data_IF_645189014171
#
_entry.id   IF_645189014171
#
_cell.length_a   1.000
_cell.length_b   1.000
_cell.length_c   1.000
_cell.angle_alpha   90.00
_cell.angle_beta   90.00
_cell.angle_gamma   90.00
#
_symmetry.space_group_name_H-M   'P 1'
#
loop_
_entity.id
_entity.type
_entity.pdbx_description
1 polymer ?
#
# COMPACT_ATOMS: atom_id res chain seq x y z
N UNK A 1 -3.55 -20.88 -8.43
CA UNK A 1 -3.15 -20.90 -9.96
C UNK A 1 -3.63 -20.11 -10.71
N UNK A 2 -4.56 -19.71 -11.49
CA UNK A 2 -5.63 -19.47 -11.81
C UNK A 2 -5.54 -17.81 -11.68
N UNK A 3 -6.02 -18.16 -10.78
CA UNK A 3 -6.06 -16.37 -9.86
C UNK A 3 -5.02 -15.59 -9.77
N UNK A 4 -4.37 -16.62 -9.19
CA UNK A 4 -3.11 -15.67 -9.15
C UNK A 4 -1.93 -14.84 -10.27
N UNK A 5 -2.30 -15.80 -11.24
CA UNK A 5 -1.96 -15.77 -12.73
C UNK A 5 -2.52 -14.61 -13.63
N UNK A 6 -3.63 -14.57 -13.48
CA UNK A 6 -4.51 -13.36 -13.87
C UNK A 6 -4.23 -12.10 -12.74
N UNK A 7 -3.87 -12.10 -11.54
CA UNK A 7 -3.46 -10.92 -10.80
C UNK A 7 -2.01 -10.17 -10.79
N UNK A 8 -0.85 -11.35 -11.53
CA UNK A 8 0.11 -10.76 -11.92
C UNK A 8 0.11 -10.10 -13.07
N UNK A 9 -0.92 -10.48 -14.14
CA UNK A 9 -0.64 -9.97 -15.03
C UNK A 9 -1.78 -8.39 -15.21
N UNK A 10 -2.71 -8.41 -14.25
CA UNK A 10 -3.44 -7.64 -14.19
C UNK A 10 -2.51 -6.41 -13.41
N UNK A 11 -1.90 -6.87 -12.32
CA UNK A 11 -1.12 -5.69 -11.41
C UNK A 11 -0.21 -4.89 -12.71
N UNK A 12 0.72 -5.24 -13.92
CA UNK A 12 1.40 -4.84 -14.59
C UNK A 12 0.62 -4.15 -15.58
N UNK A 13 -0.81 -4.55 -16.07
CA UNK A 13 -1.62 -4.28 -16.80
C UNK A 13 -2.17 -2.88 -16.25
N UNK A 14 -1.99 -2.81 -15.07
CA UNK A 14 -2.45 -1.61 -14.12
C UNK A 14 -1.52 -0.13 -14.30
N UNK A 15 -0.43 -0.87 -14.15
CA UNK A 15 1.00 -0.07 -14.27
C UNK A 15 1.08 0.57 -15.34
N UNK A 16 0.53 -0.08 -16.48
CA UNK A 16 0.84 0.08 -17.94
C UNK A 16 -0.19 1.29 -18.47
N UNK A 17 -1.59 0.94 -17.80
CA UNK A 17 -2.66 1.40 -17.73
C UNK A 17 -2.64 2.94 -17.33
N UNK A 18 -2.42 3.07 -16.22
CA UNK A 18 -2.03 4.26 -15.26
C UNK A 18 -0.91 5.04 -16.46
N UNK A 19 0.34 4.69 -16.49
CA UNK A 19 1.44 5.23 -17.54
C UNK A 19 0.91 6.15 -18.75
N UNK A 20 0.11 5.30 -19.23
CA UNK A 20 -0.71 5.54 -20.58
C UNK A 20 -1.86 6.51 -20.56
N UNK A 21 -2.51 6.60 -19.39
CA UNK A 21 -3.57 7.74 -18.73
C UNK A 21 -2.87 8.63 -18.86
N UNK A 22 -1.89 8.63 -17.89
CA UNK A 22 -0.89 10.18 -17.25
C UNK A 22 -0.28 10.98 -18.42
N UNK A 23 0.34 9.86 -19.41
CA UNK A 23 0.75 10.38 -21.03
C UNK A 23 -0.13 10.74 -21.78
N UNK A 24 -1.64 10.42 -21.53
CA UNK A 24 -2.39 10.84 -22.41
C UNK A 24 -2.94 12.25 -22.02
N UNK A 25 -3.20 12.39 -20.33
CA UNK A 25 -3.38 13.65 -20.07
C UNK A 25 -2.53 14.39 -20.22
N UNK A 26 -1.45 14.14 -19.94
CA UNK A 26 -0.42 15.16 -20.32
C UNK A 26 0.07 15.76 -21.71
N UNK A 27 -0.48 14.72 -22.82
CA UNK A 27 -0.18 15.12 -24.36
C UNK A 27 -1.44 16.07 -24.95
N UNK A 28 -2.82 15.01 -24.63
CA UNK A 28 -3.77 16.04 -25.00
C UNK A 28 -3.86 17.23 -24.75
N UNK A 29 -3.25 18.10 -23.72
CA UNK A 29 -3.30 19.48 -22.97
C UNK A 29 -4.45 19.55 -22.11
N UNK A 30 -5.16 18.41 -22.00
CA UNK A 30 -5.94 18.03 -20.48
C UNK A 30 -5.70 18.95 -19.27
N UNK A 31 -4.40 17.95 -18.94
CA UNK A 31 -4.04 19.02 -17.27
C UNK A 31 -3.51 20.44 -17.88
N UNK A 32 -3.36 20.88 -18.83
CA UNK A 32 -2.39 22.24 -19.18
C UNK A 32 -4.14 23.02 -19.29
N UNK A 33 -5.30 22.51 -20.09
CA UNK A 33 -6.83 22.95 -20.02
C UNK A 33 -7.20 23.03 -18.47
N UNK A 34 -6.95 22.40 -17.82
CA UNK A 34 -7.77 22.09 -16.37
C UNK A 34 -7.09 23.30 -15.87
N UNK A 35 -5.73 23.60 -15.66
CA UNK A 35 -4.77 24.38 -14.81
C UNK A 35 -5.72 25.87 -15.01
N UNK A 36 -5.46 26.08 -16.52
CA UNK A 36 -6.07 27.47 -17.12
C UNK A 36 -7.71 27.74 -16.28
N UNK A 37 -8.57 26.84 -16.63
CA UNK A 37 -9.62 27.06 -16.11
C UNK A 37 -9.96 27.09 -14.49
N UNK A 38 -9.00 26.44 -13.57
CA UNK A 38 -9.12 26.54 -12.50
C UNK A 38 -8.17 28.07 -11.93
N UNK A 39 -7.22 28.11 -13.08
CA UNK A 39 -6.79 29.51 -12.63
C UNK A 39 -7.89 30.76 -13.46
N UNK A 40 -8.66 30.90 -13.91
CA UNK A 40 -9.83 31.64 -14.22
C UNK A 40 -10.94 31.55 -12.85
N UNK A 41 -11.09 30.34 -12.43
CA UNK A 41 -12.13 30.24 -11.09
C UNK A 41 -11.72 31.14 -10.13
N UNK A 42 -10.42 30.83 -9.49
CA UNK A 42 -9.77 31.32 -8.52
C UNK A 42 -8.32 32.00 -8.38
N UNK A 43 -8.65 33.37 -7.85
CA UNK A 43 -7.33 34.01 -7.68
C UNK A 43 -6.56 33.12 -6.57
N UNK A 44 -6.96 32.20 -5.90
CA UNK A 44 -6.45 32.04 -4.68
C UNK A 44 -5.49 30.30 -4.99
N UNK A 45 -3.98 30.01 -4.50
CA UNK A 45 -3.24 29.27 -4.92
C UNK A 45 -3.81 27.96 -4.29
N UNK A 46 -4.33 27.77 -2.86
CA UNK A 46 -4.45 26.46 -2.70
C UNK A 46 -5.77 26.24 -3.28
N UNK A 47 -7.00 27.16 -3.52
CA UNK A 47 -7.85 26.63 -4.15
C UNK A 47 -7.96 26.07 -5.46
N UNK A 48 -6.99 26.70 -6.47
CA UNK A 48 -6.22 26.56 -7.30
C UNK A 48 -5.80 25.03 -7.76
N UNK A 49 -5.02 24.64 -6.24
CA UNK A 49 -4.20 23.26 -6.38
C UNK A 49 -5.32 22.18 -5.91
N UNK A 50 -6.27 22.47 -4.68
CA UNK A 50 -7.56 21.70 -4.67
C UNK A 50 -8.13 21.63 -5.62
N UNK A 51 -8.65 22.11 -6.42
CA UNK A 51 -9.70 22.03 -7.85
C UNK A 51 -9.34 21.45 -8.07
N UNK A 52 -7.64 21.40 -8.91
CA UNK A 52 -6.86 20.75 -9.99
C UNK A 52 -6.74 19.73 -9.37
N UNK A 53 -6.03 19.30 -8.65
CA UNK A 53 -6.03 17.54 -8.06
C UNK A 53 -7.27 16.98 -7.79
N UNK A 54 -8.68 17.33 -7.24
CA UNK A 54 -9.70 16.62 -6.98
C UNK A 54 -10.42 16.28 -8.88
N UNK A 55 -10.15 17.35 -9.49
CA UNK A 55 -11.12 17.14 -10.97
C UNK A 55 -10.06 15.70 -11.76
N UNK A 56 -8.50 16.00 -11.60
CA UNK A 56 -7.68 15.38 -12.73
C UNK A 56 -7.58 14.00 -11.37
N UNK A 57 -7.98 13.80 -10.31
CA UNK A 57 -7.73 12.26 -9.88
C UNK A 57 -9.39 11.86 -10.07
N UNK A 58 -10.16 12.42 -9.81
CA UNK A 58 -11.57 12.11 -10.62
C UNK A 58 -11.23 11.54 -11.63
N UNK A 59 -11.14 12.41 -13.14
CA UNK A 59 -10.93 11.83 -14.44
C UNK A 59 -9.46 10.16 -14.36
N UNK A 60 -8.32 10.53 -13.88
CA UNK A 60 -7.77 9.11 -13.41
C UNK A 60 -8.60 8.23 -13.17
N UNK A 61 -8.83 8.55 -12.39
CA UNK A 61 -10.33 7.34 -11.47
C UNK A 61 -11.06 6.53 -11.96
N UNK A 62 -11.84 7.30 -13.30
CA UNK A 62 -13.14 7.51 -14.24
C UNK A 62 -12.75 6.16 -15.63
N UNK A 63 -10.81 6.78 -15.56
CA UNK A 63 -10.87 6.00 -16.83
C UNK A 63 -9.61 4.65 -16.04
N UNK A 64 -9.39 4.56 -15.23
CA UNK A 64 -8.78 3.33 -14.34
C UNK A 64 -10.33 2.44 -14.50
N UNK A 65 -11.93 3.20 -13.66
CA UNK A 65 -12.67 2.31 -13.45
C UNK A 65 -13.39 1.03 -13.82
N UNK A 66 -13.18 0.75 -15.27
CA UNK A 66 -13.63 -0.56 -15.86
C UNK A 66 -12.17 -1.88 -15.92
N UNK A 67 -10.83 -1.19 -14.97
CA UNK A 67 -9.97 -1.75 -14.31
C UNK A 67 -10.43 -2.59 -12.89
N UNK A 68 -10.65 -1.54 -12.70
CA UNK A 68 -10.67 -1.26 -10.85
C UNK A 68 -12.10 -2.63 -10.88
N UNK A 69 -13.38 -2.17 -11.72
CA UNK A 69 -14.39 -3.14 -11.46
C UNK A 69 -13.95 -4.45 -11.47
N UNK A 70 -13.19 -4.88 -13.01
CA UNK A 70 -13.04 -5.93 -13.18
C UNK A 70 -12.35 -6.59 -12.07
N UNK A 71 -10.98 -6.26 -12.06
CA UNK A 71 -10.76 -6.81 -10.75
C UNK A 71 -10.86 -7.00 -8.84
N UNK A 72 -11.50 -6.13 -9.06
CA UNK A 72 -11.48 -5.70 -7.49
C UNK A 72 -13.58 -6.74 -6.89
N UNK A 73 -13.74 -6.64 -8.31
CA UNK A 73 -15.29 -6.83 -8.00
C UNK A 73 -15.62 -8.77 -9.18
N UNK A 74 -15.60 -8.26 -10.26
CA UNK A 74 -15.58 -9.01 -11.32
C UNK A 74 -14.70 -10.94 -11.33
N UNK A 75 -13.60 -10.46 -10.60
CA UNK A 75 -12.55 -11.69 -10.42
C UNK A 75 -12.54 -12.20 -9.52
N UNK A 76 -12.64 -11.57 -8.38
CA UNK A 76 -12.87 -11.87 -7.27
C UNK A 76 -13.93 -13.00 -7.38
N UNK A 77 -15.33 -12.47 -7.69
CA UNK A 77 -16.59 -13.42 -7.74
C UNK A 77 -16.49 -14.05 -8.48
N UNK A 78 -15.49 -14.31 -9.46
CA UNK A 78 -15.11 -15.68 -10.36
C UNK A 78 -15.12 -16.40 -9.75
N UNK A 79 -13.87 -16.04 -8.50
CA UNK A 79 -13.02 -17.18 -7.89
C UNK A 79 -13.75 -17.42 -6.81
N UNK A 80 -15.01 -17.20 -6.22
CA UNK A 80 -16.02 -17.19 -5.06
C UNK A 80 -14.77 -16.65 -3.55
N UNK A 81 -13.82 -16.15 -3.68
CA UNK A 81 -12.99 -15.07 -3.04
C UNK A 81 -14.10 -13.67 -2.56
N UNK A 82 -15.16 -12.93 -3.09
CA UNK A 82 -15.79 -11.77 -2.87
C UNK A 82 -16.91 -12.48 -2.19
N UNK A 83 -17.50 -12.08 -1.47
CA UNK A 83 -19.50 -12.02 -0.86
C UNK A 83 -19.89 -10.53 -0.63
N UNK A 84 -18.91 -9.70 -1.51
CA UNK A 84 -19.37 -8.37 -1.57
C UNK A 84 -20.93 -7.75 -2.41
N UNK A 85 -21.92 -7.39 -2.54
CA UNK A 85 -23.05 -7.14 -3.25
C UNK A 85 -22.25 -6.19 -4.26
N UNK A 86 -22.85 -6.06 -5.08
CA UNK A 86 -22.16 -4.42 -6.31
C UNK A 86 -22.48 -3.26 -5.73
N UNK A 87 -23.84 -3.04 -4.83
CA UNK A 87 -24.07 -1.89 -3.68
C UNK A 87 -22.88 -1.20 -2.92
N UNK A 88 -22.56 -2.43 -2.33
CA UNK A 88 -21.16 -2.30 -1.41
C UNK A 88 -20.12 -1.68 -1.90
N UNK A 89 -19.70 -2.59 -2.81
CA UNK A 89 -18.44 -2.22 -3.86
C UNK A 89 -18.22 -1.09 -4.50
N UNK A 90 -19.61 -0.30 -5.30
CA UNK A 90 -19.28 0.68 -5.20
C UNK A 90 -19.52 1.85 -4.77
N UNK A 91 -20.32 1.72 -3.01
CA UNK A 91 -20.30 2.50 -2.03
C UNK A 91 -18.90 2.53 -1.49
N UNK A 92 -18.00 1.61 -1.23
CA UNK A 92 -16.69 1.68 -0.74
C UNK A 92 -15.80 2.04 -1.75
N UNK A 93 -15.42 1.62 -3.24
CA UNK A 93 -15.22 2.52 -3.90
C UNK A 93 -15.23 3.82 -3.97
N UNK A 94 -16.14 4.69 -4.42
CA UNK A 94 -16.49 5.94 -3.91
C UNK A 94 -15.97 6.65 -2.54
N UNK A 95 -15.79 5.56 -1.30
CA UNK A 95 -15.02 6.21 -0.39
C UNK A 95 -13.71 6.20 -0.61
N UNK A 96 -13.02 5.46 -1.13
CA UNK A 96 -11.85 5.03 -1.22
C UNK A 96 -11.83 6.45 -2.55
N UNK A 97 -11.86 6.98 -3.38
CA UNK A 97 -11.91 7.86 -4.22
C UNK A 97 -11.80 9.52 -3.63
N UNK A 98 -12.76 8.92 -2.21
CA UNK A 98 -13.16 10.55 -1.57
C UNK A 98 -11.85 10.89 -0.69
N UNK A 99 -11.41 9.69 -0.28
CA UNK A 99 -10.38 10.12 1.05
C UNK A 99 -9.04 9.97 0.15
N UNK A 100 -8.81 9.23 -1.63
CA UNK A 100 -7.58 9.25 -2.17
C UNK A 100 -7.68 10.99 -2.55
N UNK A 101 -8.92 12.03 -2.63
CA UNK A 101 -8.75 12.90 -2.80
C UNK A 101 -8.88 13.72 -1.95
N UNK A 102 -8.88 13.62 -0.52
CA UNK A 102 -8.65 14.67 0.50
C UNK A 102 -6.85 14.96 0.60
N UNK A 103 -6.68 13.31 0.61
CA UNK A 103 -5.06 13.43 0.96
C UNK A 103 -3.99 13.82 -0.10
N UNK A 104 -4.42 13.42 -1.38
CA UNK A 104 -3.92 14.11 -2.65
C UNK A 104 -3.88 15.74 -2.50
N UNK A 105 -5.10 16.30 -2.38
CA UNK A 105 -5.15 17.99 -2.08
C UNK A 105 -4.39 18.03 -1.10
N UNK A 106 -4.13 17.71 0.20
CA UNK A 106 -3.51 17.84 1.23
C UNK A 106 -1.87 17.64 1.13
N UNK A 107 -1.48 16.20 0.57
CA UNK A 107 -0.41 16.40 -0.16
C UNK A 107 0.62 16.92 -1.15
N UNK A 108 -0.31 17.52 -2.09
CA UNK A 108 -0.55 18.54 -3.25
C UNK A 108 0.12 20.08 -2.73
N UNK A 109 -0.85 20.23 -1.33
CA UNK A 109 -0.57 21.32 -1.17
C UNK A 109 1.00 22.19 -0.69
N UNK A 110 1.29 20.70 0.13
CA UNK A 110 2.84 20.33 0.67
C UNK A 110 3.39 20.37 -0.40
N UNK A 111 3.36 19.67 -0.89
CA UNK A 111 4.53 19.79 -2.11
C UNK A 111 4.35 21.08 -3.59
N UNK A 112 3.30 21.81 -3.87
CA UNK A 112 3.27 22.76 -4.45
C UNK A 112 4.09 23.96 -3.79
N UNK A 113 3.71 23.97 -2.45
CA UNK A 113 4.04 25.14 -1.80
C UNK A 113 5.59 25.08 -1.51
N UNK A 114 5.98 23.77 -1.39
CA UNK A 114 7.90 23.36 -1.22
C UNK A 114 8.05 23.69 -2.24
N UNK A 115 7.80 23.06 -3.58
CA UNK A 115 8.62 23.29 -5.03
C UNK A 115 8.48 25.16 -5.07
N UNK A 116 8.00 25.31 -5.07
CA UNK A 116 7.35 26.99 -4.90
C UNK A 116 8.35 27.94 -4.20
N UNK A 117 8.76 27.44 -3.07
CA UNK A 117 9.26 28.06 -1.74
C UNK A 117 10.92 27.86 -2.43
N UNK A 118 11.40 26.31 -2.70
CA UNK A 118 12.53 26.03 -2.63
C UNK A 118 13.07 25.07 -4.16
N UNK A 119 12.75 25.81 -5.41
CA UNK A 119 13.40 25.09 -6.46
C UNK A 119 13.75 23.95 -7.00
N UNK A 120 14.83 24.61 -5.89
CA UNK A 120 16.35 23.46 -6.25
C UNK A 120 16.09 21.97 -5.09
N UNK A 121 15.37 22.57 -4.02
CA UNK A 121 15.84 21.41 -2.67
C UNK A 121 14.32 20.87 -2.15
N UNK A 122 13.35 21.13 -3.07
CA UNK A 122 11.95 20.69 -3.03
C UNK A 122 11.82 19.12 -2.45
N UNK A 123 12.43 18.50 -3.36
CA UNK A 123 12.69 16.99 -3.15
C UNK A 123 13.22 16.71 -1.75
N UNK A 124 14.43 17.36 -1.18
CA UNK A 124 14.93 17.19 0.10
C UNK A 124 13.48 17.43 1.60
N UNK A 125 12.85 18.74 0.74
CA UNK A 125 11.93 19.01 2.37
C UNK A 125 10.73 18.25 2.10
N UNK A 126 10.58 18.04 1.33
CA UNK A 126 8.97 17.01 0.65
C UNK A 126 9.78 15.51 1.52
N UNK A 127 11.15 15.19 1.83
CA UNK A 127 11.23 13.89 2.22
C UNK A 127 11.19 14.15 3.91
N UNK A 128 11.56 15.52 4.19
CA UNK A 128 11.54 16.07 5.44
C UNK A 128 9.96 15.48 6.36
N UNK A 129 9.38 16.40 4.96
CA UNK A 129 7.77 16.79 5.22
C UNK A 129 7.04 14.99 5.28
N UNK A 130 7.31 14.62 4.54
CA UNK A 130 6.82 12.76 4.09
C UNK A 130 6.86 12.12 5.74
N UNK A 131 8.25 12.30 6.78
CA UNK A 131 8.17 11.37 7.81
C UNK A 131 7.28 11.68 8.99
N UNK A 132 6.63 13.10 8.93
CA UNK A 132 5.67 13.34 10.12
C UNK A 132 4.57 13.15 9.42
N UNK A 133 4.49 13.08 8.16
CA UNK A 133 2.67 12.68 7.41
C UNK A 133 3.03 11.08 7.32
N UNK A 134 3.60 10.04 7.00
CA UNK A 134 3.98 9.01 7.47
C UNK A 134 3.27 8.37 8.59
N UNK A 135 4.29 9.15 9.58
CA UNK A 135 3.61 8.47 11.15
C UNK A 135 2.65 9.13 11.55
N UNK A 136 1.76 10.25 11.04
CA UNK A 136 0.91 10.30 11.22
C UNK A 136 -0.37 9.63 10.49
N UNK A 137 -0.41 9.16 9.19
CA UNK A 137 -0.88 7.93 8.34
C UNK A 137 -1.13 6.55 9.74
N UNK A 138 -0.31 6.16 10.01
CA UNK A 138 0.30 4.84 10.26
C UNK A 138 -0.82 4.76 11.78
N UNK A 139 -0.85 6.24 12.57
CA UNK A 139 -1.76 6.57 13.85
C UNK A 139 -3.48 6.71 13.71
N UNK A 140 -3.40 7.47 12.54
CA UNK A 140 -4.98 7.60 12.06
C UNK A 140 -4.95 6.14 11.25
N UNK A 141 -4.99 5.78 10.54
CA UNK A 141 -5.30 4.84 9.57
C UNK A 141 -6.32 4.07 10.55
N UNK A 142 -5.98 3.09 11.89
CA UNK A 142 -6.49 2.07 12.35
C UNK A 142 -8.11 2.72 12.84
N UNK A 143 -7.96 3.91 13.39
CA UNK A 143 -9.21 4.62 14.35
C UNK A 143 -9.63 5.50 13.28
N UNK A 144 -10.09 6.44 11.89
CA UNK A 144 -10.53 6.73 11.19
C UNK A 144 -10.76 6.32 9.85
N UNK A 145 -9.53 5.47 9.17
CA UNK A 145 -9.85 4.79 7.73
C UNK A 145 -10.38 3.67 7.81
N UNK A 146 -9.91 2.48 8.64
CA UNK A 146 -10.57 1.13 8.83
C UNK A 146 -12.31 1.00 8.89
N UNK A 147 -12.64 1.77 10.18
CA UNK A 147 -13.79 1.85 10.39
C UNK A 147 -14.97 2.77 9.32
N UNK A 148 -14.54 3.29 8.30
CA UNK A 148 -15.13 3.29 7.21
C UNK A 148 -15.31 1.94 6.31
N UNK A 149 -14.70 1.31 6.14
CA UNK A 149 -15.14 -0.11 5.63
C UNK A 149 -15.49 -1.11 6.34
N UNK A 150 -15.21 -1.04 7.88
CA UNK A 150 -15.17 -2.71 8.32
C UNK A 150 -15.78 -2.31 10.01
N UNK A 151 -16.60 -3.21 10.13
CA UNK A 151 -17.21 -3.04 11.68
C UNK A 151 -16.34 -3.82 12.39
N UNK A 152 -15.65 -3.66 13.87
CA UNK A 152 -15.10 -3.84 14.73
C UNK A 152 -15.84 -4.91 16.12
N UNK A 153 -15.45 -5.35 16.53
CA UNK A 153 -16.34 -5.79 18.20
C UNK A 153 -14.99 -6.20 18.81
N UNK A 154 -15.25 -6.66 20.61
CA UNK A 154 -14.38 -7.35 21.00
C UNK A 154 -13.97 -8.65 21.37
N UNK A 155 -13.31 -9.16 21.13
CA UNK A 155 -13.01 -10.81 20.62
C UNK A 155 -13.82 -11.16 21.55
N UNK A 156 -13.18 -10.86 22.93
CA UNK A 156 -13.93 -11.73 24.12
C UNK A 156 -15.26 -11.88 24.29
N UNK A 157 -16.48 -11.01 23.27
CA UNK A 157 -17.71 -11.07 23.21
C UNK A 157 -18.11 -12.54 22.70
N UNK A 158 -17.24 -13.20 21.45
CA UNK A 158 -17.48 -13.98 20.65
C UNK A 158 -16.70 -15.34 21.06
N UNK A 159 -15.25 -15.14 21.43
CA UNK A 159 -14.00 -16.07 21.16
C UNK A 159 -13.60 -16.25 22.94
N UNK A 160 -14.38 -15.87 24.33
CA UNK A 160 -13.62 -15.81 25.27
C UNK A 160 -12.24 -16.58 25.47
N UNK A 161 -12.43 -18.33 25.01
CA UNK A 161 -11.26 -19.05 25.33
C UNK A 161 -10.24 -18.51 24.76
N UNK A 162 -10.60 -18.40 23.25
CA UNK A 162 -9.43 -17.82 22.34
C UNK A 162 -8.94 -16.58 23.07
N UNK A 163 -9.50 -15.39 23.64
CA UNK A 163 -9.01 -14.48 24.39
C UNK A 163 -8.17 -14.43 25.34
N UNK A 164 -8.16 -15.80 25.82
CA UNK A 164 -7.93 -15.96 26.90
C UNK A 164 -6.12 -16.65 26.74
N UNK A 165 -6.38 -17.30 25.94
CA UNK A 165 -5.04 -18.19 25.20
C UNK A 165 -4.34 -17.27 24.50
N UNK A 166 -4.76 -16.24 23.66
CA UNK A 166 -3.66 -15.38 23.09
C UNK A 166 -2.99 -14.20 24.03
N UNK A 167 -4.48 -13.58 25.03
CA UNK A 167 -3.33 -12.61 26.38
C UNK A 167 -2.35 -13.74 26.56
N UNK A 168 -2.67 -15.07 27.60
CA UNK A 168 -1.51 -16.29 27.93
C UNK A 168 0.29 -15.95 27.04
N UNK A 169 -0.53 -16.32 25.44
CA UNK A 169 0.66 -15.96 24.75
C UNK A 169 1.07 -14.94 24.64
N UNK A 170 0.63 -13.67 24.21
CA UNK A 170 1.21 -12.22 24.03
C UNK A 170 2.45 -12.62 25.67
N UNK A 171 1.55 -12.46 26.18
CA UNK A 171 2.23 -12.44 27.94
C UNK A 171 3.60 -13.29 27.98
N UNK A 172 3.68 -14.14 27.16
CA UNK A 172 4.94 -14.93 26.69
C UNK A 172 5.74 -14.19 26.01
N UNK A 173 5.67 -13.38 25.41
CA UNK A 173 6.13 -12.59 24.31
C UNK A 173 6.31 -11.27 25.00
N UNK A 174 6.12 -11.17 25.78
CA UNK A 174 5.93 -10.00 26.81
C UNK A 174 5.40 -8.40 26.28
N UNK A 175 4.64 -8.94 25.36
CA UNK A 175 3.30 -8.17 24.86
C UNK A 175 2.29 -8.05 25.37
N UNK A 176 2.06 -6.86 26.02
CA UNK A 176 0.80 -6.27 26.58
C UNK A 176 -0.35 -5.46 25.94
N UNK A 177 -1.61 -6.10 25.41
CA UNK A 177 -2.14 -5.92 24.57
C UNK A 177 -3.30 -6.17 25.59
N UNK A 178 -4.18 -4.94 25.94
CA UNK A 178 -5.62 -4.98 27.08
C UNK A 178 -6.79 -6.23 26.15
N UNK A 179 -7.45 -6.84 27.12
CA UNK A 179 -8.17 -7.52 26.35
C UNK A 179 -9.40 -6.44 25.61
N UNK A 180 -9.53 -5.48 25.44
CA UNK A 180 -10.35 -4.29 24.92
C UNK A 180 -9.86 -3.87 23.94
N UNK A 181 -9.05 -4.47 23.61
CA UNK A 181 -8.37 -4.07 22.23
C UNK A 181 -7.66 -5.05 21.32
N UNK A 182 -8.47 -6.24 21.95
CA UNK A 182 -8.25 -7.22 20.77
C UNK A 182 -9.64 -7.47 20.13
N UNK A 183 -9.71 -7.18 18.84
CA UNK A 183 -11.00 -7.14 18.12
C UNK A 183 -11.16 -8.25 17.12
N UNK A 184 -12.82 -8.88 16.57
CA UNK A 184 -12.90 -9.40 15.52
C UNK A 184 -13.63 -8.42 14.70
N UNK A 185 -13.07 -8.74 13.27
CA UNK A 185 -13.37 -7.47 12.21
C UNK A 185 -14.32 -8.33 11.22
N UNK A 186 -15.69 -7.82 10.87
CA UNK A 186 -16.25 -8.67 9.75
C UNK A 186 -16.23 -8.15 8.88
N UNK A 187 -14.76 -9.18 8.00
CA UNK A 187 -14.39 -9.17 6.70
C UNK A 187 -15.09 -10.41 5.92
N UNK A 188 -16.23 -11.43 6.32
CA UNK A 188 -17.15 -11.97 5.40
C UNK A 188 -18.15 -11.48 5.17
N UNK A 189 -18.25 -9.88 5.33
CA UNK A 189 -19.34 -8.98 4.38
C UNK A 189 -19.04 -9.23 3.05
N UNK A 190 -17.62 -8.81 2.80
CA UNK A 190 -16.64 -8.72 1.41
C UNK A 190 -16.23 -9.68 1.18
N UNK A 191 -15.23 -10.53 1.82
CA UNK A 191 -14.42 -11.30 1.54
C UNK A 191 -14.53 -12.63 1.82
N UNK A 192 -13.55 -13.46 1.53
CA UNK A 192 -13.70 -14.93 2.34
C UNK A 192 -11.81 -15.11 2.59
N UNK A 193 -11.08 -14.25 2.67
CA UNK A 193 -9.32 -14.18 2.85
C UNK A 193 -9.34 -14.10 4.15
N UNK A 194 -8.58 -15.18 4.36
CA UNK A 194 -8.06 -15.38 6.05
C UNK A 194 -7.29 -14.40 6.73
N UNK A 195 -7.25 -13.70 7.25
CA UNK A 195 -6.19 -12.48 7.99
C UNK A 195 -6.42 -12.19 9.39
N UNK A 196 -5.70 -11.98 10.08
CA UNK A 196 -4.97 -10.89 11.29
C UNK A 196 -4.26 -10.11 10.94
N UNK A 197 -3.92 -8.77 11.91
CA UNK A 197 -3.17 -8.03 11.70
C UNK A 197 -2.65 -7.81 13.71
N UNK A 198 -1.69 -6.69 13.97
CA UNK A 198 -1.43 -6.00 15.05
C UNK A 198 -1.26 -4.59 14.36
N UNK A 199 -1.69 -3.39 14.93
CA UNK A 199 -1.68 -1.59 14.64
C UNK A 199 -1.51 -1.13 15.58
N UNK A 200 -1.38 -0.23 15.04
CA UNK A 200 -1.59 1.16 16.41
C UNK A 200 -0.26 1.17 16.92
N UNK A 201 0.45 1.81 17.57
CA UNK A 201 1.79 2.15 18.66
C UNK A 201 1.47 2.75 19.88
N UNK A 202 2.84 2.03 20.55
CA UNK A 202 2.89 2.37 21.89
C UNK A 202 1.41 1.70 22.42
N UNK A 203 0.42 2.77 23.68
CA UNK A 203 -0.45 2.63 24.24
C UNK A 203 -1.61 2.66 23.12
N UNK A 204 -1.73 2.88 21.88
CA UNK A 204 -2.28 2.43 21.13
C UNK A 204 -2.58 0.96 20.14
N UNK A 205 -1.73 0.46 20.71
CA UNK A 205 -1.42 -1.24 19.99
C UNK A 205 -3.11 -1.84 20.26
N UNK A 206 -3.52 -2.46 19.45
CA UNK A 206 -4.64 -3.40 18.64
C UNK A 206 -4.31 -4.78 18.19
N UNK A 207 -4.58 -6.01 18.61
CA UNK A 207 -5.02 -6.73 17.69
C UNK A 207 -6.10 -7.10 16.85
N UNK A 208 -6.25 -6.99 15.63
CA UNK A 208 -7.85 -7.61 15.04
C UNK A 208 -7.25 -8.94 14.63
N UNK A 209 -8.65 -9.80 14.98
CA UNK A 209 -8.50 -11.11 13.76
C UNK A 209 -9.85 -11.47 12.89
N UNK A 210 -9.78 -11.53 12.00
CA UNK A 210 -11.07 -11.67 11.47
C UNK A 210 -12.18 -12.89 11.15
N UNK A 211 -12.75 -12.13 11.32
CA UNK A 211 -13.98 -13.38 11.36
C UNK A 211 -14.15 -14.65 10.78
N UNK A 212 -13.97 -14.31 9.46
CA UNK A 212 -12.68 -15.54 7.99
C UNK A 212 -12.11 -16.20 8.81
N UNK A 213 -10.66 -15.71 9.50
CA UNK A 213 -9.92 -16.88 10.37
C UNK A 213 -10.58 -17.45 11.27
N UNK A 214 -11.15 -17.15 12.26
CA UNK A 214 -12.16 -17.72 13.30
C UNK A 214 -13.09 -18.84 12.29
N UNK A 215 -13.30 -18.43 11.63
CA UNK A 215 -13.94 -19.62 10.54
C UNK A 215 -13.67 -20.67 10.41
N UNK A 216 -12.67 -20.31 9.39
CA UNK A 216 -11.52 -22.10 8.57
C UNK A 216 -10.29 -22.09 9.52
N UNK A 217 -10.09 -21.20 10.50
CA UNK A 217 -8.65 -21.74 11.35
C UNK A 217 -9.45 -22.27 12.51
N UNK A 218 -8.04 -23.78 13.62
CA UNK A 218 -8.71 -23.83 14.72
C UNK A 218 -8.11 -22.88 16.06
N UNK A 219 -8.53 -22.95 16.79
CA UNK A 219 -7.83 -22.49 18.00
C UNK A 219 -5.96 -22.28 17.47
N UNK A 220 -5.80 -23.39 17.49
CA UNK A 220 -4.20 -23.62 17.73
C UNK A 220 -3.45 -23.13 16.84
N UNK A 221 -4.13 -22.78 15.46
CA UNK A 221 -3.42 -22.17 13.76
C UNK A 221 -3.74 -20.85 13.94
N UNK A 222 -5.09 -20.75 14.66
CA UNK A 222 -5.58 -18.96 14.97
C UNK A 222 -4.12 -18.08 15.77
N UNK A 223 -3.86 -19.28 16.80
CA UNK A 223 -2.61 -18.63 17.64
C UNK A 223 -1.00 -18.39 17.10
N UNK A 224 -0.83 -19.01 15.60
CA UNK A 224 -0.16 -19.45 14.99
C UNK A 224 0.22 -17.83 14.12
N UNK A 225 -0.76 -17.64 13.87
CA UNK A 225 -1.36 -16.40 12.80
C UNK A 225 -0.98 -15.00 13.99
N UNK A 226 -1.61 -15.06 15.22
CA UNK A 226 -1.46 -13.93 15.99
C UNK A 226 0.02 -14.31 16.24
N UNK A 227 0.79 -15.03 16.89
CA UNK A 227 2.04 -15.30 17.15
C UNK A 227 2.89 -14.48 16.09
N UNK A 228 3.03 -14.80 14.75
CA UNK A 228 3.47 -13.88 13.55
C UNK A 228 3.49 -12.55 13.81
N UNK A 229 2.24 -12.11 13.70
CA UNK A 229 1.47 -10.80 13.84
C UNK A 229 2.10 -9.93 15.16
N UNK A 230 2.41 -10.23 16.43
CA UNK A 230 2.94 -10.52 17.53
C UNK A 230 4.76 -9.99 17.35
N UNK A 231 5.11 -11.19 16.67
CA UNK A 231 6.66 -11.05 16.08
C UNK A 231 6.84 -10.08 15.60
N UNK A 232 6.10 -9.36 14.30
CA UNK A 232 6.43 -7.85 13.82
C UNK A 232 6.88 -6.92 14.92
N UNK A 233 5.72 -6.68 16.04
CA UNK A 233 5.50 -6.40 17.40
C UNK A 233 6.83 -5.96 18.06
N UNK A 234 7.01 -7.07 18.42
CA UNK A 234 8.11 -7.42 19.90
C UNK A 234 9.67 -7.52 19.43
N UNK A 235 9.70 -7.58 17.70
CA UNK A 235 11.12 -7.39 17.38
C UNK A 235 11.47 -6.29 16.43
N UNK A 236 10.33 -5.52 16.70
CA UNK A 236 10.25 -3.54 16.48
C UNK A 236 10.26 -3.77 14.53
N UNK A 237 9.59 -4.72 13.83
CA UNK A 237 9.63 -4.52 12.53
C UNK A 237 8.67 -3.16 11.87
N UNK A 238 7.59 -2.80 12.35
CA UNK A 238 7.04 -1.68 12.05
C UNK A 238 8.30 -0.28 12.10
N UNK A 239 9.29 -0.20 13.16
CA UNK A 239 10.01 1.11 12.94
C UNK A 239 11.41 0.83 11.84
N UNK A 240 11.51 -0.61 12.03
CA UNK A 240 13.15 -0.72 11.19
C UNK A 240 12.56 -0.32 10.00
N UNK A 241 11.57 -0.88 9.32
CA UNK A 241 10.92 -0.62 7.72
C UNK A 241 10.49 0.90 7.72
N UNK A 242 9.55 1.57 8.56
CA UNK A 242 9.73 2.80 7.89
C UNK A 242 11.17 3.58 7.95
N UNK A 243 12.36 3.19 8.60
CA UNK A 243 13.40 3.56 8.60
C UNK A 243 14.18 3.45 7.41
N UNK A 244 14.12 1.92 6.66
CA UNK A 244 13.92 1.58 5.86
C UNK A 244 13.78 2.59 4.33
N UNK A 245 12.60 2.56 4.51
CA UNK A 245 11.65 3.24 3.30
C UNK A 245 12.02 4.61 3.54
N UNK A 246 12.18 5.60 4.43
CA UNK A 246 12.52 6.57 4.31
C UNK A 246 13.96 6.79 3.79
N UNK A 247 14.85 6.04 3.96
CA UNK A 247 16.34 5.57 3.43
C UNK A 247 15.91 5.44 1.52
N UNK A 248 15.17 4.17 1.54
CA UNK A 248 14.41 4.72 -0.29
C UNK A 248 14.01 5.73 -0.09
N UNK A 249 12.79 6.24 0.16
CA UNK A 249 12.32 7.72 -0.11
C UNK A 249 13.15 8.79 -0.27
N UNK A 250 14.13 8.88 0.51
CA UNK A 250 15.54 10.27 0.08
C UNK A 250 16.22 9.68 -1.14
N UNK A 251 15.99 8.78 -1.94
CA UNK A 251 17.24 8.58 -2.94
C UNK A 251 15.82 8.61 -3.93
N UNK A 252 14.59 8.29 -3.78
CA UNK A 252 13.93 8.16 -5.00
C UNK A 252 13.51 9.83 -5.35
N UNK A 253 13.03 10.67 -3.96
CA UNK A 253 12.91 11.83 -4.31
C UNK A 253 13.70 12.45 -5.14
N UNK A 254 15.08 12.22 -4.68
CA UNK A 254 16.32 12.79 -5.31
C UNK A 254 16.06 12.05 -7.19
N UNK A 255 16.49 11.14 -7.20
CA UNK A 255 15.84 10.72 -8.61
C UNK A 255 14.85 11.12 -9.06
N UNK A 256 13.60 11.33 -8.21
CA UNK A 256 12.03 11.86 -9.37
C UNK A 256 12.36 12.93 -9.60
N UNK A 257 12.84 14.56 -8.92
CA UNK A 257 13.85 15.52 -8.90
C UNK A 257 14.28 15.23 -10.02
N UNK A 258 15.57 14.70 -10.24
CA UNK A 258 16.23 14.65 -11.68
C UNK A 258 15.48 14.77 -12.82
N UNK A 259 14.69 13.51 -12.62
CA UNK A 259 13.75 12.79 -14.00
C UNK A 259 13.16 14.10 -14.25
N UNK A 260 12.34 14.33 -13.38
CA UNK A 260 11.03 15.54 -13.76
C UNK A 260 11.49 16.75 -14.40
N UNK A 261 13.07 17.06 -13.61
CA UNK A 261 13.43 18.51 -14.26
C UNK A 261 13.77 18.04 -15.72
N UNK A 262 14.91 16.95 -15.78
CA UNK A 262 14.71 16.34 -17.02
C UNK A 262 13.55 16.11 -18.69
N UNK A 263 12.90 15.77 -17.98
CA UNK A 263 11.36 15.70 -18.70
C UNK A 263 11.03 16.92 -19.01
N UNK A 264 10.89 17.60 -17.91
CA UNK A 264 10.11 19.41 -18.60
C UNK A 264 11.50 20.08 -18.98
N UNK A 265 12.46 19.84 -19.02
CA UNK A 265 13.32 20.86 -20.07
C UNK A 265 13.31 20.12 -21.46
N UNK A 266 13.51 18.25 -21.96
CA UNK A 266 13.29 18.04 -22.91
C UNK A 266 12.03 18.32 -23.68
N UNK A 267 10.92 18.59 -23.15
CA UNK A 267 9.79 18.90 -23.71
C UNK A 267 9.39 20.23 -24.45
N UNK A 268 10.28 21.26 -23.29
CA UNK A 268 10.37 22.49 -23.96
C UNK A 268 11.40 22.83 -25.21
N UNK A 269 12.52 21.56 -25.29
CA UNK A 269 13.23 22.26 -26.63
C UNK A 269 12.67 21.07 -27.59
N UNK A 270 12.15 20.16 -27.40
CA UNK A 270 11.24 19.37 -29.01
C UNK A 270 10.48 20.67 -29.17
N UNK A 271 9.48 21.30 -28.70
CA UNK A 271 8.81 22.26 -29.07
C UNK A 271 9.45 23.95 -30.32
N UNK A 272 10.25 24.28 -29.57
CA UNK A 272 11.06 25.05 -30.74
C UNK A 272 11.15 24.61 -31.50
N UNK A 273 11.63 23.23 -32.03
CA UNK A 273 12.23 22.57 -33.00
C UNK A 273 11.08 22.78 -34.07
N UNK A 274 10.24 22.74 -33.52
CA UNK A 274 9.03 22.12 -34.52
C UNK A 274 8.31 23.79 -35.02
N UNK A 275 8.01 24.65 -34.03
CA UNK A 275 7.97 25.69 -34.09
C UNK A 275 8.67 26.53 -35.31
N UNK A 276 10.11 26.44 -35.35
CA UNK A 276 11.00 26.74 -36.87
C UNK A 276 10.81 26.33 -38.04
N UNK A 277 9.49 25.30 -38.14
CA UNK A 277 9.43 24.48 -39.22
C UNK A 277 7.86 25.03 -40.05
N UNK A 278 7.10 26.04 -39.34
CA UNK A 278 6.02 26.24 -39.72
C UNK A 278 5.99 27.67 -40.00
N UNK A 279 4.94 28.41 -41.61
CA UNK A 279 5.03 29.44 -41.87
C UNK A 279 4.44 30.69 -41.10
N UNK A 280 5.13 31.52 -40.86
CA UNK A 280 4.57 32.82 -40.10
C UNK A 280 3.31 33.26 -40.15
N UNK A 281 2.23 33.09 -40.69
CA UNK A 281 0.80 33.98 -40.59
C UNK A 281 0.19 33.16 -39.85
N UNK A 282 -0.34 32.00 -39.79
CA UNK A 282 -1.67 31.18 -38.49
C UNK A 282 -0.50 31.14 -37.41
N UNK A 283 0.43 31.85 -37.04
CA UNK A 283 1.30 31.39 -35.76
C UNK A 283 0.61 32.60 -34.72
N UNK A 284 -0.01 33.48 -34.90
CA UNK A 284 -0.11 34.44 -33.95
C UNK A 284 -1.43 34.20 -32.48
N UNK A 285 -2.34 33.24 -33.51
CA UNK A 285 -2.98 32.68 -32.08
C UNK A 285 -2.61 31.58 -32.05
N UNK A 286 -2.23 30.56 -32.68
CA UNK A 286 -1.61 29.66 -32.34
C UNK A 286 -0.75 29.61 -31.35
N UNK A 287 0.30 30.34 -31.61
CA UNK A 287 1.38 30.15 -30.42
C UNK A 287 0.85 31.58 -29.55
N UNK A 288 -0.35 31.98 -29.48
CA UNK A 288 -0.54 32.29 -27.74
C UNK A 288 -1.29 31.18 -27.26
N UNK A 289 -2.15 30.51 -27.74
CA UNK A 289 -2.48 28.76 -27.39
C UNK A 289 -1.33 28.06 -26.77
N UNK A 290 0.12 27.71 -27.99
CA UNK A 290 0.59 27.17 -27.30
C UNK A 290 1.27 27.42 -26.48
N UNK A 291 1.51 29.19 -26.01
CA UNK A 291 2.90 29.62 -24.95
C UNK A 291 1.88 29.22 -24.04
N UNK A 292 0.87 29.27 -23.90
CA UNK A 292 -0.21 29.34 -22.85
C UNK A 292 -0.28 28.04 -22.13
N UNK A 293 0.06 27.11 -22.60
CA UNK A 293 -0.16 25.64 -22.60
C UNK A 293 1.08 24.84 -22.25
N UNK A 294 2.49 25.53 -22.23
CA UNK A 294 4.36 24.85 -21.91
C UNK A 294 3.72 25.16 -20.37
N UNK A 295 4.65 23.82 -19.62
CA UNK A 295 5.11 23.54 -18.59
C UNK A 295 6.20 24.38 -18.38
N UNK A 296 5.79 25.21 -17.73
CA UNK A 296 7.73 25.97 -17.23
C UNK A 296 8.28 25.21 -16.55
N UNK A 297 8.12 24.89 -15.48
CA UNK A 297 8.50 23.91 -14.14
C UNK A 297 7.75 23.85 -13.21
N UNK A 298 8.21 22.52 -12.53
CA UNK A 298 7.59 21.54 -12.01
C UNK A 298 6.31 22.21 -10.70
N UNK A 299 6.35 23.66 -10.42
CA UNK A 299 5.40 24.13 -9.80
C UNK A 299 4.46 24.69 -10.79
N UNK A 300 4.28 24.37 -11.76
CA UNK A 300 3.36 24.38 -12.51
C UNK A 300 1.89 23.18 -12.11
N UNK A 301 0.68 23.29 -11.65
CA UNK A 301 -0.27 22.36 -11.66
C UNK A 301 0.08 21.03 -12.79
N UNK A 302 -0.03 21.87 -14.02
CA UNK A 302 -0.28 21.09 -14.86
C UNK A 302 1.27 19.92 -15.51
N UNK A 303 1.99 19.92 -14.30
CA UNK A 303 3.06 19.27 -14.47
C UNK A 303 2.25 18.06 -13.60
N UNK A 304 2.00 17.77 -13.10
CA UNK A 304 1.49 16.71 -12.19
C UNK A 304 1.41 15.14 -13.00
N UNK A 305 0.86 15.09 -14.33
CA UNK A 305 1.03 14.20 -14.90
C UNK A 305 2.32 13.56 -14.55
N UNK A 306 2.98 14.43 -15.41
CA UNK A 306 4.80 14.32 -15.41
C UNK A 306 4.96 13.18 -13.82
N UNK A 307 4.99 14.31 -13.00
CA UNK A 307 4.82 13.96 -11.46
C UNK A 307 4.44 12.15 -11.42
N UNK A 308 3.43 12.30 -11.44
CA UNK A 308 2.69 10.73 -11.52
C UNK A 308 3.42 9.77 -12.18
N UNK A 309 3.39 9.85 -13.82
CA UNK A 309 4.76 9.31 -14.51
C UNK A 309 5.56 8.68 -13.56
N UNK A 310 6.75 10.04 -13.21
CA UNK A 310 8.25 9.25 -12.77
C UNK A 310 7.96 8.60 -11.66
N UNK A 311 6.84 8.99 -10.66
CA UNK A 311 6.62 8.80 -9.23
C UNK A 311 6.11 6.94 -9.36
N UNK A 312 5.08 6.57 -10.25
CA UNK A 312 4.73 5.14 -10.70
C UNK A 312 5.91 4.35 -11.50
N UNK A 313 6.90 4.96 -11.70
CA UNK A 313 8.06 4.40 -12.49
C UNK A 313 9.11 4.21 -11.77
N UNK A 314 9.63 4.98 -10.78
CA UNK A 314 10.25 5.17 -9.71
C UNK A 314 9.99 3.76 -8.53
N UNK A 315 8.69 4.72 -7.91
CA UNK A 315 8.08 3.39 -7.11
C UNK A 315 8.07 1.88 -7.48
N UNK A 316 8.07 1.86 -8.92
CA UNK A 316 7.61 0.07 -9.67
C UNK A 316 9.37 -0.24 -9.56
N UNK A 317 10.12 0.76 -10.19
CA UNK A 317 11.58 -0.06 -9.87
C UNK A 317 12.63 -0.28 -8.79
N UNK A 318 11.62 0.44 -7.63
CA UNK A 318 12.07 0.32 -5.69
C UNK A 318 11.67 -0.71 -5.36
N UNK A 319 9.89 -1.46 -6.00
CA UNK A 319 9.27 -2.66 -5.43
C UNK A 319 10.26 -3.89 -4.97
N UNK A 320 11.31 -4.37 -5.75
CA UNK A 320 11.99 -5.49 -5.54
C UNK A 320 13.27 -5.33 -4.21
N UNK A 321 13.47 -4.08 -4.25
CA UNK A 321 14.16 -3.86 -2.95
C UNK A 321 13.16 -3.44 -1.10
N UNK A 322 12.28 -3.12 -1.72
CA UNK A 322 11.19 -2.84 -0.87
C UNK A 322 10.28 -4.31 -0.33
N UNK A 323 10.07 -5.08 -1.25
CA UNK A 323 9.49 -6.53 -1.20
C UNK A 323 10.88 -6.96 -1.11
N UNK A 324 12.15 -7.14 -0.52
CA UNK A 324 13.27 -8.04 0.13
C UNK A 324 13.36 -7.84 0.89
N UNK A 325 13.56 -6.66 1.73
CA UNK A 325 13.19 -6.47 3.31
C UNK A 325 12.12 -6.94 4.11
N UNK A 326 11.22 -6.44 3.26
CA UNK A 326 9.29 -7.19 3.74
C UNK A 326 10.11 -8.99 4.15
N UNK A 327 10.16 -9.40 2.82
CA UNK A 327 10.49 -10.90 3.18
C UNK A 327 11.28 -11.03 4.21
N UNK A 328 12.38 -10.48 4.14
CA UNK A 328 13.37 -10.81 5.93
C UNK A 328 12.61 -11.03 6.73
N UNK A 329 11.91 -9.19 7.58
CA UNK A 329 10.75 -9.66 8.58
C UNK A 329 10.00 -10.31 8.52
N UNK A 330 9.73 -10.99 7.26
CA UNK A 330 8.26 -11.82 7.22
C UNK A 330 8.55 -13.03 7.80
N UNK A 331 9.85 -13.55 7.47
CA UNK A 331 10.46 -14.75 7.70
C UNK A 331 10.86 -15.10 9.23
N UNK A 332 11.35 -13.40 9.67
CA UNK A 332 11.51 -13.23 10.87
C UNK A 332 10.36 -13.65 12.05
N UNK A 333 9.35 -13.02 11.60
CA UNK A 333 7.63 -13.39 12.53
C UNK A 333 6.90 -14.58 12.46
N UNK A 334 7.57 -15.69 11.50
CA UNK A 334 7.42 -17.01 11.14
C UNK A 334 7.88 -17.34 12.55
N UNK A 335 9.30 -17.24 12.16
CA UNK A 335 10.27 -17.61 13.40
C UNK A 335 9.91 -17.52 14.50
N UNK A 336 9.26 -16.35 15.09
CA UNK A 336 8.80 -16.00 16.16
C UNK A 336 7.86 -16.20 16.77
N UNK A 337 6.72 -16.34 15.72
CA UNK A 337 5.53 -17.47 15.50
C UNK A 337 5.41 -19.07 16.23
N UNK A 338 6.36 -19.40 15.69
CA UNK A 338 6.62 -21.10 16.49
C UNK A 338 7.24 -20.81 17.66
N UNK A 339 7.83 -19.39 18.20
CA UNK A 339 9.30 -20.12 18.88
C UNK A 339 7.78 -19.67 20.29
N UNK A 340 6.99 -18.76 20.18
CA UNK A 340 6.47 -18.08 21.21
C UNK A 340 4.59 -18.63 21.30
N UNK A 341 4.46 -19.58 20.19
CA UNK A 341 3.49 -21.18 20.48
C UNK A 341 3.98 -22.06 21.03
N UNK A 342 5.66 -22.25 21.44
CA UNK A 342 5.67 -23.39 21.83
C UNK A 342 5.79 -23.40 23.40
N UNK A 343 4.96 -24.00 23.94
CA UNK A 343 4.63 -24.60 25.25
C UNK A 343 2.82 -23.21 25.56
N UNK A 344 2.24 -23.40 24.75
CA UNK A 344 0.80 -22.58 24.57
C UNK A 344 0.04 -23.75 23.37
N UNK A 345 0.85 -24.11 22.38
CA UNK A 345 0.15 -24.69 21.28
C UNK A 345 0.90 -26.14 21.80
N UNK A 346 0.08 -27.34 21.26
CA UNK A 346 0.73 -28.70 21.51
C UNK A 346 1.58 -29.14 20.37
N UNK A 347 1.48 -28.90 19.41
CA UNK A 347 2.36 -29.05 18.38
C UNK A 347 2.16 -27.80 17.08
N UNK A 348 3.25 -27.02 17.49
CA UNK A 348 3.12 -25.68 17.18
C UNK A 348 3.68 -25.42 15.56
N UNK A 349 4.78 -26.70 15.55
CA UNK A 349 5.00 -26.96 13.90
C UNK A 349 3.69 -27.40 12.80
N UNK A 350 3.04 -28.71 13.38
CA UNK A 350 2.27 -28.77 12.80
C UNK A 350 0.95 -28.05 12.43
N UNK A 351 0.13 -27.43 13.46
CA UNK A 351 -0.84 -26.23 13.19
C UNK A 351 -0.23 -25.30 12.65
N UNK A 352 1.17 -24.68 12.25
CA UNK A 352 1.47 -23.40 11.71
C UNK A 352 1.47 -24.00 10.04
N UNK A 353 2.35 -25.24 9.65
CA UNK A 353 2.00 -25.95 8.28
C UNK A 353 0.67 -25.79 8.02
N UNK A 354 -0.59 -26.59 8.60
CA UNK A 354 -1.89 -26.42 8.37
C UNK A 354 -2.57 -24.83 8.39
N UNK A 355 -1.90 -24.27 8.96
CA UNK A 355 -2.34 -22.74 8.46
C UNK A 355 -2.22 -21.86 6.98
N UNK A 356 -0.76 -22.33 6.96
CA UNK A 356 -0.59 -21.50 5.74
C UNK A 356 -1.23 -22.33 4.37
N UNK A 357 -1.25 -24.17 4.80
CA UNK A 357 -1.91 -24.35 3.96
C UNK A 357 -3.36 -23.90 3.63
N UNK A 358 -3.94 -23.80 5.40
CA UNK A 358 -5.47 -23.76 4.48
C UNK A 358 -5.53 -22.02 4.04
N UNK A 359 -4.36 -20.98 4.75
CA UNK A 359 -4.52 -19.95 3.85
C UNK A 359 -4.27 -19.67 2.49
N UNK A 360 -3.16 -20.42 2.05
CA UNK A 360 -3.33 -20.31 0.37
C UNK A 360 -3.96 -21.07 -0.30
N UNK A 361 -5.16 -22.16 0.73
CA UNK A 361 -6.26 -22.25 0.05
C UNK A 361 -7.40 -21.54 -0.51
N UNK A 362 -7.80 -21.12 0.61
CA UNK A 362 -8.63 -20.17 0.86
C UNK A 362 -8.49 -18.34 -0.01
N UNK A 363 -7.09 -18.27 -0.05
CA UNK A 363 -7.15 -17.26 -0.51
C UNK A 363 -6.49 -17.47 -2.23
N UNK A 364 -6.37 -18.95 -2.68
CA UNK A 364 -6.06 -19.16 -3.79
C UNK A 364 -4.53 -18.50 -4.67
N UNK A 365 -3.52 -18.64 -3.58
CA UNK A 365 -2.55 -18.33 -3.47
C UNK A 365 -1.41 -19.23 -4.54
N UNK A 366 -0.20 -18.66 -4.99
CA UNK A 366 1.08 -19.45 -5.75
C UNK A 366 1.75 -20.09 -4.97
N UNK A 367 1.33 -21.35 -4.19
CA UNK A 367 2.84 -21.79 -3.51
C UNK A 367 3.87 -21.72 -3.81
N UNK A 368 4.36 -21.87 -5.34
CA UNK A 368 5.53 -21.27 -6.12
C UNK A 368 5.87 -20.91 -7.03
N UNK A 369 5.62 -19.44 -7.23
CA UNK A 369 5.55 -18.77 -7.87
C UNK A 369 7.33 -18.60 -8.59
N UNK A 370 7.15 -17.97 -9.87
CA UNK A 370 8.81 -17.88 -10.20
C UNK A 370 9.07 -17.05 -9.93
N UNK A 371 10.44 -16.98 -10.13
CA UNK A 371 12.03 -15.66 -9.69
C UNK A 371 11.04 -14.90 -9.67
N UNK A 372 10.75 -14.29 -10.69
CA UNK A 372 10.66 -13.28 -11.49
C UNK A 372 9.16 -12.41 -10.97
N UNK A 373 8.61 -13.03 -10.76
CA UNK A 373 7.27 -12.80 -9.72
C UNK A 373 7.45 -12.94 -8.57
N UNK A 374 8.09 -13.25 -7.70
CA UNK A 374 8.72 -13.39 -6.18
C UNK A 374 9.33 -12.39 -6.49
N UNK A 375 10.45 -12.19 -7.08
CA UNK A 375 10.76 -10.52 -7.04
C UNK A 375 10.46 -9.23 -6.87
N UNK A 376 9.40 -8.93 -8.00
CA UNK A 376 8.50 -8.14 -8.30
C UNK A 376 7.28 -7.91 -7.27
N UNK A 377 6.69 -8.91 -6.63
CA UNK A 377 5.37 -8.80 -6.20
C UNK A 377 5.26 -9.51 -4.71
N UNK A 378 6.05 -10.39 -4.56
CA UNK A 378 5.75 -10.66 -3.22
C UNK A 378 6.79 -10.46 -1.87
N UNK A 379 5.83 -9.83 -0.96
CA UNK A 379 6.45 -9.15 0.18
C UNK A 379 6.74 -10.76 1.10
N UNK A 380 6.08 -11.56 1.13
CA UNK A 380 6.01 -12.66 1.78
C UNK A 380 6.89 -13.64 1.20
N UNK A 381 7.76 -14.84 2.57
CA UNK A 381 8.65 -15.86 1.38
C UNK A 381 7.34 -16.79 0.76
N UNK A 382 7.15 -17.57 -0.35
CA UNK A 382 6.45 -18.37 -0.74
C UNK A 382 5.79 -18.94 0.12
N UNK A 383 4.42 -19.46 -0.13
CA UNK A 383 3.52 -20.47 0.84
C UNK A 383 4.86 -22.15 0.67
N UNK A 384 5.43 -22.42 0.33
CA UNK A 384 5.90 -23.45 -0.33
C UNK A 384 7.48 -23.26 1.19
N UNK A 385 7.83 -22.07 0.97
CA UNK A 385 9.16 -21.72 1.40
C UNK A 385 8.93 -21.58 2.94
N UNK A 386 7.34 -20.89 3.45
CA UNK A 386 7.18 -20.81 4.76
C UNK A 386 6.48 -22.44 5.57
N UNK A 387 5.53 -22.97 4.43
CA UNK A 387 5.58 -24.61 5.22
C UNK A 387 6.90 -25.69 5.55
N UNK A 388 8.22 -25.26 4.45
CA UNK A 388 9.23 -25.90 4.75
C UNK A 388 10.06 -25.63 5.98
N UNK A 389 9.62 -23.94 6.17
CA UNK A 389 10.50 -23.49 7.09
C UNK A 389 9.85 -24.38 8.64
N UNK A 390 8.20 -24.02 9.10
CA UNK A 390 7.31 -24.54 9.58
C UNK A 390 7.31 -26.04 10.18
N UNK A 391 7.56 -26.83 9.02
CA UNK A 391 7.96 -28.33 9.14
C UNK A 391 9.70 -28.52 9.54
N UNK A 392 9.91 -28.09 9.91
CA UNK A 392 11.55 -28.07 9.91
C UNK A 392 12.03 -27.07 11.14
N UNK A 393 11.88 -26.25 11.81
CA UNK A 393 12.04 -25.33 12.42
C UNK A 393 12.11 -25.98 13.76
N UNK A 394 12.52 -26.40 14.62
CA UNK A 394 12.10 -27.39 16.16
C UNK A 394 13.91 -26.99 16.81
N UNK A 395 14.03 -25.62 17.64
CA UNK A 395 15.21 -26.10 18.42
C UNK A 395 14.81 -26.30 19.40
N UNK A 396 13.96 -26.41 20.28
CA UNK A 396 13.20 -27.25 21.44
C UNK A 396 13.56 -28.74 21.42
N UNK A 397 13.12 -29.37 19.99
CA UNK A 397 13.24 -30.95 19.78
C UNK A 397 14.93 -31.21 20.31
N UNK A 398 16.09 -30.18 19.86
CA UNK A 398 17.44 -30.15 19.79
C UNK A 398 17.82 -29.70 21.19
N UNK A 399 16.90 -29.46 21.97
CA UNK A 399 17.29 -28.48 23.25
C UNK A 399 18.51 -27.64 23.02
N UNK A 400 17.85 -27.14 22.00
CA UNK A 400 18.55 -25.31 21.41
C UNK A 400 17.89 -24.23 22.17
N UNK A 401 18.50 -23.49 22.87
CA UNK A 401 17.44 -22.01 23.22
C UNK A 401 16.13 -21.39 22.09
N UNK A 402 15.89 -20.64 22.45
CA UNK A 402 14.72 -19.92 21.52
C UNK A 402 15.43 -18.78 21.03
N UNK A 403 15.69 -18.59 19.66
CA UNK A 403 16.42 -17.15 18.78
C UNK A 403 16.31 -15.97 19.23
N UNK A 404 14.39 -16.23 18.89
CA UNK A 404 13.90 -14.84 18.87
C UNK A 404 13.33 -14.50 20.45
N UNK A 405 12.60 -15.30 21.01
CA UNK A 405 11.77 -14.83 21.78
C UNK A 405 12.87 -14.24 23.14
N UNK A 406 13.78 -15.40 23.32
CA UNK A 406 14.32 -15.40 24.58
C UNK A 406 15.39 -14.23 24.67
N UNK A 407 16.12 -13.31 23.13
CA UNK A 407 16.33 -11.86 23.39
C UNK A 407 16.38 -11.05 24.21
N UNK A 408 17.41 -10.33 24.78
CA UNK A 408 16.75 -8.97 25.62
C UNK A 408 16.49 -7.85 24.10
N UNK A 409 15.35 -7.40 23.88
CA UNK A 409 15.23 -5.91 22.66
C UNK A 409 15.20 -4.88 23.67
#
# INVERSE_FOLDING_TARGET
>A
MAFSRAEYILYFAAIALALGIYAFLWRSGFAAGLRNRVRRFSARRLVQAALFVAIFLIAVRALESPLDYYWGFVLEHRYGLSTQGIGSWVADWAKDLGLTVVVAILLAWVFYWLVGRSPRRWWLYFWFASIPITLAFIVVEPYVVEPLFYRFKPLEKTQPALTDRIEKMLGHAGLAIPRSRIYEMDASAKTKIVNAYVSGWGSSKRLVVWDTTLEKLNSDQTLLVVGHEAGHYVLHHIPKEFAFDEMIFLVLFYVGFLAINKIIALSCHSERSEESRHDARLQSEILRFAQNDRIKDVADLASLPIVLIVLTVVVFLASPALNGISRHFEHQADQFGLEVAYGVVSDPNTADVQSFQIMAQEDLEDPNPSPFIRFWLYTHPSTEERIRFAATYRPWAEGKPLELLERPW
#
